data_IF_076844250422
#
_entry.id   IF_076844250422
#
_cell.length_a   1.000
_cell.length_b   1.000
_cell.length_c   1.000
_cell.angle_alpha   90.00
_cell.angle_beta   90.00
_cell.angle_gamma   90.00
#
_symmetry.space_group_name_H-M   'P 1'
#
loop_
_entity.id
_entity.type
_entity.pdbx_description
1 polymer ?
#
# COMPACT_ATOMS: atom_id res chain seq x y z
N UNK A 1 32.18 59.04 9.24
CA UNK A 1 30.97 58.38 9.48
C UNK A 1 30.87 57.76 7.79
N UNK A 2 31.00 56.62 7.79
CA UNK A 2 29.48 55.56 6.91
C UNK A 2 30.81 54.45 7.14
N UNK A 3 29.09 53.59 7.74
CA UNK A 3 29.29 51.99 7.77
C UNK A 3 28.87 51.46 6.91
N UNK A 4 29.46 51.11 5.82
CA UNK A 4 28.55 50.18 4.79
C UNK A 4 27.89 48.90 4.82
N UNK A 5 26.91 48.97 4.93
CA UNK A 5 26.27 47.87 5.79
C UNK A 5 25.90 46.73 4.62
N UNK A 6 26.84 45.91 4.22
CA UNK A 6 26.50 44.95 3.92
C UNK A 6 25.15 43.91 4.11
N UNK A 7 23.93 44.53 3.25
CA UNK A 7 22.54 43.42 3.22
C UNK A 7 23.23 42.01 2.33
N UNK A 8 23.42 40.92 3.31
CA UNK A 8 23.42 39.37 2.45
C UNK A 8 22.19 39.09 2.21
N UNK A 9 21.61 38.99 1.05
CA UNK A 9 20.64 38.65 0.37
C UNK A 9 20.31 37.28 0.82
N UNK A 10 19.91 36.88 1.63
CA UNK A 10 19.33 35.17 1.46
C UNK A 10 18.37 34.85 0.79
N UNK A 11 19.20 34.23 -0.76
CA UNK A 11 18.52 33.91 -1.31
C UNK A 11 17.65 32.71 -0.96
N UNK A 12 16.39 33.10 -0.71
CA UNK A 12 15.00 31.86 -0.46
C UNK A 12 15.59 30.89 -1.75
N UNK A 13 16.39 29.75 -1.76
CA UNK A 13 15.75 28.28 -2.58
C UNK A 13 15.02 28.08 -2.74
N UNK A 14 13.96 27.85 -3.19
CA UNK A 14 12.73 27.19 -3.41
C UNK A 14 13.19 26.21 -2.85
N UNK A 15 11.82 25.36 -2.14
CA UNK A 15 12.16 24.23 -1.44
C UNK A 15 12.14 23.52 -2.87
N UNK A 16 12.92 22.79 -2.92
CA UNK A 16 12.91 21.62 -4.36
C UNK A 16 12.22 20.64 -3.63
N UNK A 17 11.20 20.37 -4.65
CA UNK A 17 10.35 18.80 -4.21
C UNK A 17 11.29 18.28 -4.03
N UNK A 18 11.08 17.44 -2.66
CA UNK A 18 12.40 16.65 -2.33
C UNK A 18 12.32 15.50 -2.96
N UNK A 19 13.11 14.91 -4.12
CA UNK A 19 13.21 13.82 -4.91
C UNK A 19 13.74 12.49 -4.17
N UNK A 20 12.35 11.49 -4.32
CA UNK A 20 12.45 10.38 -3.43
C UNK A 20 12.79 9.39 -4.18
N UNK A 21 13.54 9.28 -5.67
CA UNK A 21 14.24 8.22 -6.88
C UNK A 21 15.28 8.42 -6.05
N UNK A 22 16.21 8.97 -5.62
CA UNK A 22 17.21 8.54 -5.16
C UNK A 22 17.92 7.39 -4.75
N UNK A 23 18.40 6.63 -4.99
CA UNK A 23 18.67 5.22 -4.80
C UNK A 23 17.56 4.02 -4.30
N UNK A 24 16.68 4.30 -4.78
CA UNK A 24 15.50 3.48 -5.33
C UNK A 24 16.30 2.32 -6.09
N UNK A 25 15.87 1.07 -5.94
CA UNK A 25 16.03 0.09 -6.67
C UNK A 25 14.69 -0.73 -6.94
N UNK A 26 13.58 -0.05 -6.82
CA UNK A 26 12.32 -0.47 -6.93
C UNK A 26 12.13 -0.64 -9.18
N UNK A 27 11.29 -1.82 -8.99
CA UNK A 27 11.13 -2.38 -10.69
C UNK A 27 9.96 -1.32 -10.82
N UNK A 28 9.88 -1.07 -12.10
CA UNK A 28 8.90 -0.45 -12.79
C UNK A 28 8.02 -1.47 -13.61
N UNK A 29 6.99 -0.55 -12.94
CA UNK A 29 5.70 -1.78 -13.66
C UNK A 29 4.94 -1.30 -14.84
N UNK A 30 5.23 0.35 -15.53
CA UNK A 30 4.58 0.55 -16.84
C UNK A 30 3.13 1.76 -16.21
N UNK A 31 2.84 1.62 -15.12
CA UNK A 31 1.97 2.50 -14.44
C UNK A 31 1.90 3.76 -14.85
N UNK A 32 0.90 4.28 -15.15
CA UNK A 32 0.50 6.02 -15.42
C UNK A 32 0.86 6.59 -14.01
N UNK A 33 2.15 7.98 -14.37
CA UNK A 33 2.33 8.58 -13.42
C UNK A 33 3.18 8.04 -12.20
N UNK A 34 4.13 6.59 -12.39
CA UNK A 34 4.40 5.85 -11.52
C UNK A 34 6.07 6.28 -11.36
N UNK A 35 6.43 7.16 -9.90
CA UNK A 35 8.01 7.01 -10.13
C UNK A 35 8.80 6.52 -8.80
N UNK A 36 9.87 5.94 -8.98
CA UNK A 36 10.69 5.24 -8.15
C UNK A 36 10.58 6.68 -6.40
N UNK A 37 10.18 5.64 -5.53
CA UNK A 37 10.11 6.42 -4.31
C UNK A 37 10.64 5.59 -3.17
N UNK A 38 11.86 5.93 -2.41
CA UNK A 38 12.64 5.43 -1.29
C UNK A 38 12.51 6.43 -0.40
N UNK A 39 12.11 6.23 0.90
CA UNK A 39 12.19 7.11 2.03
C UNK A 39 11.90 5.96 3.61
N UNK A 40 12.49 6.84 4.34
CA UNK A 40 12.29 6.09 6.00
C UNK A 40 10.77 6.49 6.45
N UNK A 41 10.15 6.22 6.89
CA UNK A 41 8.95 6.03 7.60
C UNK A 41 8.73 5.44 9.21
N UNK A 42 7.18 5.83 9.88
CA UNK A 42 6.84 5.48 10.50
C UNK A 42 5.65 4.46 10.28
N UNK A 43 5.71 3.16 10.29
CA UNK A 43 4.28 1.71 10.08
C UNK A 43 3.29 2.35 11.26
N UNK A 44 2.17 3.20 10.45
CA UNK A 44 0.78 3.69 11.59
C UNK A 44 -0.33 2.80 11.42
N UNK A 45 -1.67 2.81 12.20
CA UNK A 45 -2.81 2.28 11.52
C UNK A 45 -2.95 3.94 10.79
N UNK A 46 -4.01 4.06 9.63
CA UNK A 46 -4.28 5.11 9.24
C UNK A 46 -5.51 5.63 10.09
N UNK A 47 -6.23 4.67 10.57
CA UNK A 47 -7.32 5.29 11.64
C UNK A 47 -7.08 5.87 12.85
N UNK A 48 -6.21 5.43 13.53
CA UNK A 48 -5.55 6.03 14.51
C UNK A 48 -4.75 7.47 14.37
N UNK A 49 -4.16 7.66 12.87
CA UNK A 49 -3.51 8.88 12.83
C UNK A 49 -4.55 10.07 12.36
N UNK A 50 -5.54 9.78 12.00
CA UNK A 50 -6.66 10.10 11.11
C UNK A 50 -8.08 10.53 11.96
N UNK A 51 -7.99 9.57 13.34
CA UNK A 51 -9.06 9.94 13.91
C UNK A 51 -9.12 9.69 15.60
N UNK A 52 -8.06 9.40 15.88
CA UNK A 52 -8.07 8.76 16.94
C UNK A 52 -7.75 7.41 17.62
N UNK A 53 -8.93 6.20 16.58
CA UNK A 53 -9.73 5.41 17.18
C UNK A 53 -7.68 4.25 16.50
N UNK A 54 -6.64 3.75 18.49
CA UNK A 54 -5.90 3.69 17.93
C UNK A 54 -6.04 1.76 18.75
N UNK A 55 -6.47 0.91 18.17
CA UNK A 55 -5.83 -0.39 18.29
C UNK A 55 -4.96 -1.14 19.22
N UNK A 56 -4.70 -1.80 20.35
CA UNK A 56 -3.26 -1.74 20.05
C UNK A 56 -2.56 -3.22 18.72
N UNK A 57 -1.74 -2.61 18.55
CA UNK A 57 -0.50 -3.81 17.46
C UNK A 57 -1.10 -3.25 16.43
N UNK A 58 -1.45 -1.43 16.00
CA UNK A 58 -2.04 -1.47 14.83
C UNK A 58 -3.30 -2.68 14.30
N UNK A 59 -3.92 -2.58 15.21
CA UNK A 59 -4.99 -4.15 14.88
C UNK A 59 -4.66 -5.15 14.17
N UNK A 60 -3.32 -5.69 14.54
CA UNK A 60 -2.63 -7.04 14.29
C UNK A 60 -3.07 -7.53 12.85
N UNK A 61 -2.99 -6.91 12.02
CA UNK A 61 -3.19 -7.09 10.70
C UNK A 61 -4.67 -6.95 10.15
N UNK A 62 -5.83 -6.88 10.82
CA UNK A 62 -6.88 -6.00 10.72
C UNK A 62 -7.23 -4.81 10.24
N UNK A 63 -6.45 -3.70 10.40
CA UNK A 63 -6.44 -2.88 9.75
C UNK A 63 -5.51 -2.34 8.41
N UNK A 64 -6.12 -1.44 7.59
CA UNK A 64 -5.34 -0.80 6.32
C UNK A 64 -4.27 0.22 7.17
N UNK A 65 -2.64 -0.13 7.26
CA UNK A 65 -1.73 0.43 7.74
C UNK A 65 -0.91 1.57 6.55
N UNK A 66 -0.59 2.34 6.91
CA UNK A 66 0.00 3.71 6.53
C UNK A 66 1.48 3.94 7.05
N UNK A 67 2.18 4.87 6.25
CA UNK A 67 3.55 5.18 6.08
C UNK A 67 3.70 6.37 6.78
N UNK A 68 3.76 7.06 7.82
CA UNK A 68 4.18 8.21 8.24
C UNK A 68 5.74 8.75 7.71
N UNK A 69 5.89 9.38 6.53
CA UNK A 69 7.14 10.08 5.78
C UNK A 69 7.69 10.43 6.70
N UNK A 70 9.20 10.43 7.28
CA UNK A 70 9.97 11.02 8.03
C UNK A 70 10.76 12.40 7.90
N UNK A 71 10.58 12.54 6.61
CA UNK A 71 10.89 13.67 5.69
C UNK A 71 9.84 15.07 5.95
N UNK A 72 8.67 14.52 6.12
CA UNK A 72 7.64 15.95 5.66
C UNK A 72 6.57 15.37 6.49
N UNK A 73 6.39 14.06 7.43
CA UNK A 73 5.10 14.01 8.05
C UNK A 73 4.15 13.62 7.37
N UNK A 74 4.06 13.59 5.54
CA UNK A 74 2.93 12.83 4.70
C UNK A 74 2.31 11.64 5.39
N UNK A 75 1.74 11.33 5.31
CA UNK A 75 0.63 10.12 5.18
C UNK A 75 0.57 9.40 3.80
N UNK A 76 1.21 8.33 3.45
CA UNK A 76 1.85 7.59 2.37
C UNK A 76 1.11 6.42 2.74
N UNK A 77 -0.14 6.26 1.49
CA UNK A 77 -0.69 4.85 1.42
C UNK A 77 -0.53 3.76 1.04
N UNK A 78 0.37 2.86 1.19
CA UNK A 78 0.79 1.75 0.66
C UNK A 78 -0.52 0.87 0.54
N UNK A 79 -1.37 1.07 -0.88
CA UNK A 79 -2.22 -0.03 -1.41
C UNK A 79 -1.57 -1.31 -1.80
N UNK A 80 -0.59 -1.79 -2.52
CA UNK A 80 0.17 -2.40 -3.20
C UNK A 80 1.17 -3.15 -2.98
N UNK A 81 1.53 -4.95 -2.23
CA UNK A 81 2.80 -4.91 -2.35
C UNK A 81 3.83 -5.26 -3.30
N UNK A 82 4.58 -5.93 -3.61
CA UNK A 82 5.80 -6.85 -4.73
C UNK A 82 4.71 -7.67 -5.35
N UNK A 83 3.69 -8.36 -5.40
CA UNK A 83 3.12 -9.72 -5.58
C UNK A 83 2.16 -9.51 -6.83
N UNK A 84 2.49 -9.52 -8.32
CA UNK A 84 1.51 -9.80 -8.96
C UNK A 84 0.04 -10.07 -8.78
N UNK A 85 -0.41 -10.04 -7.46
CA UNK A 85 -1.70 -11.10 -7.35
C UNK A 85 -2.83 -10.06 -6.25
N UNK A 86 -2.40 -8.39 -6.91
CA UNK A 86 -3.63 -7.87 -6.53
C UNK A 86 -3.77 -7.51 -4.63
N UNK A 87 -3.28 -8.20 -4.39
CA UNK A 87 -3.00 -8.48 -2.77
C UNK A 87 -2.09 -6.84 -2.00
N UNK A 88 -2.70 -6.40 -0.87
CA UNK A 88 -2.76 -4.99 -0.55
C UNK A 88 -1.09 -5.18 0.60
N UNK A 89 -0.73 -4.36 1.32
CA UNK A 89 0.50 -4.19 1.67
C UNK A 89 0.68 -4.65 3.33
N UNK A 90 -0.69 -4.61 3.57
CA UNK A 90 -1.00 -4.73 5.68
C UNK A 90 -0.34 -5.90 5.70
N UNK A 91 -0.44 -7.01 5.52
CA UNK A 91 0.64 -8.32 5.56
C UNK A 91 2.42 -8.02 5.84
N UNK A 92 2.28 -7.43 4.85
CA UNK A 92 4.17 -6.74 4.77
C UNK A 92 4.44 -6.06 6.15
N UNK A 93 3.43 -4.98 6.09
CA UNK A 93 3.71 -3.82 7.08
C UNK A 93 3.37 -3.95 8.67
N UNK A 94 2.50 -4.80 8.81
CA UNK A 94 1.68 -5.58 10.37
C UNK A 94 3.07 -5.77 11.15
N UNK A 95 4.29 -6.70 10.82
CA UNK A 95 5.29 -6.95 11.77
C UNK A 95 6.02 -5.64 11.86
N UNK A 96 6.16 -4.57 11.60
CA UNK A 96 6.54 -3.22 11.81
C UNK A 96 5.55 -2.12 12.27
N UNK A 97 4.62 -1.96 13.15
CA UNK A 97 3.69 -1.72 13.27
C UNK A 97 4.18 -0.74 14.58
N UNK A 98 4.20 0.56 14.23
CA UNK A 98 4.69 1.82 15.08
C UNK A 98 6.34 1.93 14.82
N UNK A 99 7.13 1.10 14.28
CA UNK A 99 8.29 0.86 14.45
C UNK A 99 8.92 1.89 12.85
N UNK A 100 10.41 1.94 12.89
CA UNK A 100 10.55 3.02 11.50
C UNK A 100 11.22 1.65 10.74
N UNK A 101 11.07 2.39 9.39
CA UNK A 101 11.27 1.40 8.51
C UNK A 101 12.26 2.34 7.37
N UNK A 102 12.68 1.81 6.30
CA UNK A 102 13.05 2.11 5.20
C UNK A 102 12.12 1.22 4.02
N UNK A 103 11.49 2.11 3.06
CA UNK A 103 10.64 1.57 2.50
C UNK A 103 11.67 1.96 1.01
N UNK A 104 11.22 0.96 -0.30
CA UNK A 104 11.50 1.29 -1.83
C UNK A 104 10.51 0.63 -2.49
N UNK A 105 9.66 1.12 -3.34
CA UNK A 105 8.54 0.98 -4.50
C UNK A 105 8.44 2.22 -5.31
N UNK A 106 7.24 2.37 -5.69
CA UNK A 106 6.15 3.02 -6.63
C UNK A 106 5.62 3.99 -5.97
N UNK A 107 5.94 5.10 -6.21
CA UNK A 107 4.93 6.18 -6.18
C UNK A 107 3.83 6.14 -7.28
N UNK A 108 2.73 5.67 -7.26
CA UNK A 108 1.83 5.66 -8.67
C UNK A 108 0.42 7.17 -8.33
N UNK A 109 0.12 8.32 -9.41
CA UNK A 109 -0.76 9.19 -9.41
C UNK A 109 -0.44 10.16 -10.46
N UNK A 110 -1.22 10.34 -11.11
CA UNK A 110 -1.34 11.60 -12.18
C UNK A 110 -2.37 12.52 -11.30
N UNK A 111 -2.14 13.83 -11.19
CA UNK A 111 -2.55 14.89 -10.71
C UNK A 111 -4.12 15.00 -11.04
N UNK A 112 -3.97 14.88 -12.86
CA UNK A 112 -5.02 15.04 -13.05
C UNK A 112 -6.69 13.76 -12.88
N UNK A 113 -5.85 12.49 -12.34
CA UNK A 113 -6.72 11.55 -12.18
C UNK A 113 -6.97 10.85 -10.54
N UNK A 114 -5.51 10.98 -9.82
CA UNK A 114 -5.16 10.73 -8.82
C UNK A 114 -4.81 11.74 -8.14
N UNK A 115 -4.98 12.74 -7.35
CA UNK A 115 -4.61 13.72 -6.70
C UNK A 115 -3.61 13.24 -5.67
N UNK A 116 -4.08 12.37 -5.12
CA UNK A 116 -3.53 11.64 -3.80
C UNK A 116 -2.69 10.42 -4.21
N UNK A 117 -1.10 10.63 -4.54
CA UNK A 117 -0.85 9.29 -4.94
C UNK A 117 -0.83 7.99 -4.06
N UNK A 118 -0.66 7.21 -4.29
CA UNK A 118 -1.04 5.82 -3.70
C UNK A 118 0.98 5.01 -3.56
N UNK A 119 0.91 4.27 -2.92
CA UNK A 119 2.32 3.77 -2.82
C UNK A 119 2.26 2.12 -3.43
N UNK A 120 2.98 1.64 -4.11
CA UNK A 120 3.40 0.40 -4.31
C UNK A 120 4.24 -0.17 -3.52
N UNK A 121 4.72 -0.94 -2.22
CA UNK A 121 5.69 -1.04 -1.91
C UNK A 121 6.49 -2.21 -2.40
N UNK A 122 7.74 -2.32 -2.47
CA UNK A 122 8.50 -3.27 -2.81
C UNK A 122 9.28 -4.20 -2.22
N UNK A 123 9.87 -3.36 -1.63
CA UNK A 123 10.82 -4.02 -0.16
C UNK A 123 10.68 -3.16 0.77
N UNK A 124 11.12 -4.06 1.91
CA UNK A 124 10.93 -2.98 3.73
C UNK A 124 12.14 -3.28 3.81
N UNK A 125 12.94 -2.35 5.26
CA UNK A 125 14.03 -2.89 6.05
C UNK A 125 13.76 -1.73 7.49
N UNK A 126 13.38 -2.65 8.22
CA UNK A 126 14.10 -2.26 9.53
C UNK A 126 15.31 -0.73 9.02
N UNK A 127 15.32 0.35 10.28
CA UNK A 127 16.46 1.07 10.10
C UNK A 127 17.71 0.69 9.58
N UNK A 128 17.96 -0.10 10.67
CA UNK A 128 19.33 -0.70 10.65
C UNK A 128 19.32 -2.62 10.04
N UNK A 129 18.28 -2.88 9.10
CA UNK A 129 17.67 -4.08 8.56
C UNK A 129 18.53 -4.73 7.56
N UNK A 130 18.80 -6.08 7.33
CA UNK A 130 18.15 -6.42 5.83
C UNK A 130 16.85 -6.05 5.08
N UNK A 131 17.19 -5.57 3.50
CA UNK A 131 16.14 -5.48 2.71
C UNK A 131 15.49 -7.13 2.55
N UNK A 132 13.91 -6.89 2.56
CA UNK A 132 13.16 -7.87 2.42
C UNK A 132 12.19 -7.36 1.41
N UNK A 133 12.12 -8.15 0.63
CA UNK A 133 10.90 -8.68 -0.54
C UNK A 133 9.43 -8.00 0.53
N UNK A 134 8.53 -6.99 0.18
CA UNK A 134 7.09 -7.08 0.22
C UNK A 134 5.80 -8.06 -0.48
N UNK A 135 6.08 -9.32 -0.35
CA UNK A 135 5.50 -10.16 -1.25
C UNK A 135 5.14 -11.68 -0.18
N UNK A 136 4.60 -11.15 1.60
CA UNK A 136 4.19 -12.27 2.18
C UNK A 136 3.23 -12.58 1.88
N UNK A 137 1.98 -12.04 1.73
CA UNK A 137 0.41 -11.92 1.88
C UNK A 137 -0.05 -13.46 1.49
N UNK A 138 0.53 -14.09 0.51
CA UNK A 138 -0.04 -15.25 0.12
C UNK A 138 0.21 -16.17 0.64
N UNK A 139 1.65 -16.25 1.73
CA UNK A 139 2.47 -17.62 2.52
C UNK A 139 1.48 -17.13 3.53
N UNK A 140 1.13 -15.94 3.69
CA UNK A 140 0.26 -15.61 5.37
C UNK A 140 -1.19 -16.22 4.94
N UNK A 141 -1.64 -15.89 4.41
CA UNK A 141 -2.71 -16.67 3.63
C UNK A 141 -2.77 -17.80 3.42
N UNK A 142 -1.84 -18.37 2.99
CA UNK A 142 -2.12 -20.53 2.81
C UNK A 142 -1.90 -20.74 4.36
N UNK A 143 -1.17 -20.19 5.62
CA UNK A 143 -1.14 -20.70 6.24
C UNK A 143 -2.09 -20.31 7.50
N UNK A 144 -3.17 -19.76 7.20
CA UNK A 144 -4.32 -19.20 7.50
C UNK A 144 -5.17 -20.36 7.00
N UNK A 145 -5.28 -20.65 6.16
CA UNK A 145 -6.34 -21.48 5.52
C UNK A 145 -5.54 -22.50 4.83
N UNK A 146 -4.99 -23.62 5.34
CA UNK A 146 -4.15 -25.09 5.21
C UNK A 146 -5.21 -25.40 3.62
N UNK A 147 -6.14 -25.68 4.30
CA UNK A 147 -7.48 -26.70 3.24
C UNK A 147 -7.27 -26.01 1.62
N UNK A 148 -7.79 -24.83 1.76
CA UNK A 148 -8.26 -23.77 0.87
C UNK A 148 -6.62 -23.67 -0.03
N UNK A 149 -5.71 -23.47 0.31
CA UNK A 149 -4.16 -23.62 -0.16
C UNK A 149 -4.06 -24.53 -1.01
N UNK A 150 -3.99 -25.89 -0.13
CA UNK A 150 -4.14 -26.91 -0.85
C UNK A 150 -5.01 -27.65 -2.41
N UNK A 151 -6.06 -26.57 -2.83
CA UNK A 151 -6.98 -26.73 -3.74
C UNK A 151 -6.06 -25.68 -5.07
N UNK A 152 -6.49 -26.42 -6.29
CA UNK A 152 -5.92 -25.71 -7.37
C UNK A 152 -6.59 -23.97 -7.76
N UNK A 153 -5.59 -23.36 -8.49
CA UNK A 153 -6.00 -22.03 -8.62
C UNK A 153 -6.14 -21.10 -7.86
N UNK A 154 -6.06 -20.11 -8.57
CA UNK A 154 -5.42 -18.80 -7.55
C UNK A 154 -6.26 -18.57 -6.24
N UNK A 155 -5.41 -17.57 -5.25
CA UNK A 155 -6.29 -17.66 -3.66
C UNK A 155 -7.40 -17.17 -3.67
N UNK A 156 -7.73 -15.72 -4.59
CA UNK A 156 -9.05 -15.51 -4.45
C UNK A 156 -10.18 -15.99 -5.20
N UNK A 157 -10.10 -17.30 -5.97
CA UNK A 157 -10.87 -18.25 -5.73
C UNK A 157 -11.69 -19.09 -4.64
N UNK A 158 -10.49 -19.27 -4.02
CA UNK A 158 -10.38 -20.15 -2.71
C UNK A 158 -10.64 -19.48 -1.55
N UNK A 159 -10.38 -18.51 -1.21
CA UNK A 159 -10.72 -17.92 0.31
C UNK A 159 -12.19 -17.85 0.63
N UNK A 160 -12.41 -18.58 1.88
CA UNK A 160 -13.36 -18.17 2.81
C UNK A 160 -14.55 -17.81 2.60
N UNK A 161 -13.79 -16.22 2.95
CA UNK A 161 -14.62 -14.59 3.17
C UNK A 161 -14.98 -14.70 1.61
N UNK A 162 -14.24 -14.80 0.30
CA UNK A 162 -14.63 -14.56 -0.71
C UNK A 162 -15.63 -15.70 -1.20
N UNK A 163 -15.82 -16.50 -0.60
CA UNK A 163 -17.35 -17.73 -1.44
C UNK A 163 -18.62 -17.48 -0.56
N UNK A 164 -17.97 -16.46 0.78
CA UNK A 164 -19.23 -16.37 2.15
C UNK A 164 -19.79 -15.07 1.29
N UNK A 165 -19.28 -14.29 1.00
CA UNK A 165 -19.74 -12.84 0.17
C UNK A 165 -20.34 -13.71 -1.11
N UNK A 166 -19.51 -14.44 -2.11
CA UNK A 166 -20.54 -14.23 -3.03
C UNK A 166 -21.64 -15.40 -2.80
N UNK A 167 -21.34 -16.57 -1.64
CA UNK A 167 -22.62 -17.18 -1.33
C UNK A 167 -24.02 -16.30 -0.80
N UNK A 168 -23.58 -14.83 -0.28
CA UNK A 168 -24.70 -14.10 0.19
C UNK A 168 -25.13 -13.28 -0.82
N UNK A 169 -24.42 -12.53 -1.59
CA UNK A 169 -24.88 -11.53 -2.24
C UNK A 169 -24.39 -11.87 -3.98
N UNK A 170 -24.25 -13.18 -4.14
CA UNK A 170 -24.05 -13.41 -5.88
C UNK A 170 -22.86 -12.70 -6.21
N UNK A 171 -22.27 -13.05 -7.15
CA UNK A 171 -20.95 -12.79 -8.26
C UNK A 171 -21.25 -11.49 -8.29
N UNK A 172 -22.45 -10.38 -8.74
CA UNK A 172 -23.06 -9.17 -9.00
C UNK A 172 -23.09 -8.77 -7.87
N UNK A 173 -23.54 -9.00 -6.73
CA UNK A 173 -23.54 -8.29 -5.54
C UNK A 173 -24.91 -7.96 -5.36
N UNK A 174 -26.08 -8.59 -6.06
CA UNK A 174 -27.44 -8.60 -6.35
C UNK A 174 -27.93 -9.33 -5.81
N UNK A 175 -27.87 -10.71 -5.20
CA UNK A 175 -27.91 -11.85 -5.08
C UNK A 175 -28.09 -13.05 -5.68
N UNK A 176 -27.68 -14.39 -5.31
CA UNK A 176 -28.06 -15.68 -6.20
C UNK A 176 -29.03 -15.54 -7.40
N UNK A 177 -30.50 -14.81 -7.22
CA UNK A 177 -31.57 -15.11 -7.77
C UNK A 177 -30.93 -13.64 -9.35
N UNK A 178 -30.42 -12.80 -9.22
CA UNK A 178 -30.42 -11.65 -10.16
C UNK A 178 -28.86 -12.58 -10.88
N UNK A 179 -27.95 -13.13 -10.57
CA UNK A 179 -26.68 -13.98 -11.02
C UNK A 179 -27.22 -15.08 -12.05
N UNK A 180 -28.34 -15.96 -11.55
CA UNK A 180 -29.10 -16.88 -12.25
C UNK A 180 -29.71 -16.03 -13.72
N UNK A 181 -30.39 -15.68 -13.78
CA UNK A 181 -30.76 -14.26 -14.66
C UNK A 181 -30.10 -13.69 -15.53
N UNK A 182 -28.67 -13.23 -14.79
CA UNK A 182 -27.77 -12.91 -15.95
C UNK A 182 -26.70 -14.05 -16.58
N UNK A 183 -26.51 -15.00 -16.19
CA UNK A 183 -25.95 -16.27 -16.73
C UNK A 183 -26.91 -16.88 -17.47
N UNK A 184 -28.28 -17.13 -17.26
CA UNK A 184 -29.18 -17.66 -18.48
C UNK A 184 -29.42 -16.83 -19.93
N UNK A 185 -29.66 -15.46 -19.27
CA UNK A 185 -29.78 -14.33 -20.25
C UNK A 185 -28.07 -14.12 -21.42
N UNK A 186 -27.26 -14.65 -20.61
CA UNK A 186 -26.37 -14.35 -21.43
C UNK A 186 -25.58 -15.86 -22.46
N UNK A 187 -26.34 -16.90 -21.33
CA UNK A 187 -26.16 -18.10 -22.19
C UNK A 187 -26.69 -18.58 -22.91
N UNK A 188 -27.98 -17.80 -23.67
CA UNK A 188 -28.84 -17.48 -24.66
C UNK A 188 -28.20 -16.85 -25.97
N UNK A 189 -27.07 -16.26 -25.73
CA UNK A 189 -26.77 -15.45 -26.88
C UNK A 189 -25.61 -16.07 -27.49
#
# INVERSE_FOLDING_TARGET
MMRAVLLAALLALPAAAQDFSAGSEAAEWGLQGERKARFAARVVDILCQLAGDCPPDCGAGTRQLGLLRSADGVLVLPLKNAQPLFSGAVADLAPFCGQMVEVDGLLVGDPAMTPAPVYQVQRIRPAKGAWAPANRFTADWAARNPEAAALPGPWFRKDPRILAEIARGGYLGLGPEADRAFIAAERGR
#
